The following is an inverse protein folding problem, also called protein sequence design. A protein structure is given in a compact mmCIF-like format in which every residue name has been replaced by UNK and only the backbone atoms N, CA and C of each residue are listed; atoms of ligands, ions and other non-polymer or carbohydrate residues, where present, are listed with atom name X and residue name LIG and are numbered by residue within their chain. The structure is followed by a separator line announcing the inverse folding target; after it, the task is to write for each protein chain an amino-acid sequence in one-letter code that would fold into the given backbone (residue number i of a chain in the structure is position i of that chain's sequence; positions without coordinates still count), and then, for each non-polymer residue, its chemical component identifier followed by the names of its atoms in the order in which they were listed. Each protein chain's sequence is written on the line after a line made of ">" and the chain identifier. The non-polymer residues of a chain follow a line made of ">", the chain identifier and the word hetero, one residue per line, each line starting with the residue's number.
data_IF_402274966257
#
_entry.id   IF_402274966257
#
_cell.length_a   1.000
_cell.length_b   1.000
_cell.length_c   1.000
_cell.angle_alpha   90.00
_cell.angle_beta   90.00
_cell.angle_gamma   90.00
#
_symmetry.space_group_name_H-M   'P 1'
#
loop_
_entity.id
_entity.type
_entity.pdbx_description
1 polymer ?
#
# COMPACT_ATOMS: atom_id res chain seq x y z
N UNK A 1 2.31 20.89 -21.24
CA UNK A 1 2.29 20.51 -19.83
C UNK A 1 2.60 18.98 -19.57
N UNK A 2 3.81 18.94 -19.05
CA UNK A 2 3.97 17.06 -18.74
C UNK A 2 2.95 17.06 -17.74
N UNK A 3 2.42 15.42 -17.98
CA UNK A 3 1.60 14.98 -17.07
C UNK A 3 2.16 14.48 -15.67
N UNK A 4 1.31 14.71 -14.43
CA UNK A 4 1.93 14.75 -12.78
C UNK A 4 2.33 13.15 -12.64
N UNK A 5 3.20 12.55 -12.29
CA UNK A 5 3.53 11.73 -11.69
C UNK A 5 2.33 11.37 -10.42
N UNK A 6 1.94 10.29 -10.59
CA UNK A 6 0.67 9.89 -9.61
C UNK A 6 0.70 8.37 -9.51
N UNK A 7 -0.21 7.79 -8.64
CA UNK A 7 -0.14 6.47 -8.09
C UNK A 7 -1.51 6.05 -7.97
N UNK A 8 -2.12 4.77 -8.28
CA UNK A 8 -3.48 4.53 -8.41
C UNK A 8 -3.75 3.11 -8.23
N UNK A 9 -4.60 2.68 -7.31
CA UNK A 9 -5.39 1.28 -7.51
C UNK A 9 -6.83 1.34 -8.18
N UNK A 10 -6.77 -0.22 -8.55
CA UNK A 10 -8.05 -0.31 -8.88
C UNK A 10 -9.15 -1.22 -7.85
N UNK A 11 -8.57 -1.20 -6.56
CA UNK A 11 -8.91 -1.49 -5.43
C UNK A 11 -9.68 -1.04 -4.81
N UNK A 12 -8.92 0.75 -4.68
CA UNK A 12 -9.66 1.88 -4.32
C UNK A 12 -9.47 3.22 -4.57
N UNK A 13 -10.36 4.03 -4.49
CA UNK A 13 -9.64 5.68 -4.69
C UNK A 13 -8.76 5.92 -3.60
N UNK A 14 -7.76 7.26 -4.24
CA UNK A 14 -7.74 8.05 -3.05
C UNK A 14 -8.51 8.10 -1.83
N UNK A 15 -8.17 8.34 -0.54
CA UNK A 15 -8.75 8.58 0.46
C UNK A 15 -10.24 7.64 0.94
N UNK A 16 -10.06 6.56 0.09
CA UNK A 16 -10.78 5.22 -0.37
C UNK A 16 -11.05 4.35 0.70
N UNK A 17 -12.01 3.56 1.31
CA UNK A 17 -12.06 2.69 2.22
C UNK A 17 -10.88 1.10 1.63
N UNK A 18 -10.04 1.04 2.16
CA UNK A 18 -9.49 -0.56 1.71
C UNK A 18 -10.50 -1.85 1.54
N UNK A 19 -10.68 -2.50 0.59
CA UNK A 19 -11.14 -3.27 0.66
C UNK A 19 -10.34 -4.77 1.54
N UNK A 20 -11.91 -5.32 2.47
CA UNK A 20 -10.82 -6.23 3.37
C UNK A 20 -9.91 -6.97 3.08
N UNK A 21 -9.63 -7.91 2.12
CA UNK A 21 -8.60 -8.72 1.23
C UNK A 21 -7.08 -7.83 1.43
N UNK A 22 -7.34 -7.07 1.45
CA UNK A 22 -5.77 -6.17 1.53
C UNK A 22 -5.10 -5.88 3.14
N UNK A 23 -5.90 -6.76 4.13
CA UNK A 23 -5.76 -6.31 5.65
C UNK A 23 -5.98 -7.38 6.15
N UNK A 24 -4.96 -7.61 7.82
CA UNK A 24 -5.13 -8.74 8.04
C UNK A 24 -6.56 -9.34 8.44
N UNK A 25 -7.78 -9.03 8.32
CA UNK A 25 -9.10 -9.12 8.37
C UNK A 25 -9.28 -10.22 7.04
N UNK A 26 -8.70 -10.26 6.35
CA UNK A 26 -8.79 -11.02 4.73
C UNK A 26 -8.75 -12.48 5.33
N UNK A 27 -9.88 -13.28 4.44
CA UNK A 27 -9.97 -14.41 4.40
C UNK A 27 -9.62 -16.05 3.74
N UNK A 28 -8.86 -16.71 4.31
CA UNK A 28 -8.42 -17.82 3.73
C UNK A 28 -7.07 -17.82 2.77
N UNK A 29 -6.87 -17.72 1.75
CA UNK A 29 -6.03 -16.92 0.57
C UNK A 29 -5.92 -15.84 0.13
N UNK A 30 -7.19 -14.95 0.38
CA UNK A 30 -7.24 -13.72 0.23
C UNK A 30 -6.75 -12.84 1.30
N UNK A 31 -5.73 -12.59 2.41
CA UNK A 31 -5.18 -12.20 3.21
C UNK A 31 -4.37 -11.75 3.09
N UNK A 32 -4.07 -10.71 3.93
CA UNK A 32 -2.33 -9.76 3.42
C UNK A 32 -2.07 -9.75 2.38
N UNK A 33 -3.41 -9.19 0.69
CA UNK A 33 -2.91 -9.12 -0.14
C UNK A 33 -2.61 -7.54 -0.56
N UNK A 34 -1.06 -7.63 -0.98
CA UNK A 34 -0.83 -6.01 -1.17
C UNK A 34 -1.79 -5.93 -2.14
N UNK A 35 -2.34 -4.30 -2.29
CA UNK A 35 -3.69 -3.73 -3.00
C UNK A 35 -2.55 -3.71 -4.61
N UNK A 36 -3.06 -3.94 -5.82
CA UNK A 36 -2.58 -3.46 -7.47
C UNK A 36 -2.22 -2.04 -7.48
N UNK A 37 -1.23 -1.60 -7.64
CA UNK A 37 -0.53 -0.53 -7.51
C UNK A 37 -0.50 -0.03 -9.57
N UNK A 38 -0.60 0.95 -9.51
CA UNK A 38 -0.53 1.80 -10.89
C UNK A 38 0.15 3.15 -11.04
N UNK A 39 1.45 2.90 -11.52
CA UNK A 39 1.35 4.58 -11.63
C UNK A 39 1.98 4.95 -12.99
N UNK A 40 1.62 6.38 -13.17
CA UNK A 40 1.13 7.20 -14.41
C UNK A 40 2.75 8.13 -14.38
N UNK A 41 3.12 8.70 -15.63
CA UNK A 41 3.64 9.35 -15.90
C UNK A 41 5.11 9.50 -14.91
N UNK A 42 6.18 8.40 -14.91
CA UNK A 42 7.30 8.50 -14.18
C UNK A 42 7.74 9.27 -15.53
N UNK A 43 9.05 10.33 -14.26
CA UNK A 43 9.84 10.94 -14.88
C UNK A 43 10.73 10.12 -15.90
N UNK A 44 11.30 11.00 -16.71
CA UNK A 44 12.04 10.16 -17.95
C UNK A 44 13.23 9.81 -16.83
N UNK A 45 13.92 10.58 -16.26
CA UNK A 45 15.23 10.18 -15.42
C UNK A 45 15.53 9.23 -14.96
N UNK A 46 14.38 8.60 -14.17
CA UNK A 46 13.98 7.34 -13.08
C UNK A 46 15.14 6.19 -13.87
N UNK A 47 15.56 5.95 -12.72
CA UNK A 47 16.46 4.84 -12.81
C UNK A 47 15.49 3.46 -12.10
N UNK A 48 15.25 4.14 -10.85
CA UNK A 48 14.30 2.99 -9.93
C UNK A 48 13.14 3.15 -9.52
N UNK A 49 11.78 2.74 -9.09
CA UNK A 49 11.01 2.90 -8.50
C UNK A 49 10.91 2.72 -7.15
N UNK A 50 11.14 3.14 -5.60
CA UNK A 50 10.14 2.16 -4.57
C UNK A 50 9.09 2.91 -4.41
N UNK A 51 8.49 1.94 -3.01
CA UNK A 51 7.84 2.35 -2.09
C UNK A 51 7.66 1.96 -0.69
N UNK A 52 7.36 3.00 -0.32
CA UNK A 52 7.18 2.61 1.19
C UNK A 52 5.64 2.70 1.83
N UNK A 53 5.12 1.45 2.02
CA UNK A 53 3.80 1.79 2.89
C UNK A 53 3.25 1.70 4.46
N UNK A 54 2.99 2.25 5.02
CA UNK A 54 2.75 2.67 6.72
C UNK A 54 1.80 3.20 7.22
N UNK A 55 1.38 2.96 8.23
CA UNK A 55 -0.18 3.82 8.91
C UNK A 55 0.87 4.74 9.28
N UNK A 56 0.00 5.80 9.06
CA UNK A 56 0.24 7.38 9.77
C UNK A 56 -0.87 7.98 10.64
N UNK A 57 -1.78 7.03 11.12
CA UNK A 57 -2.42 7.50 12.15
C UNK A 57 -2.13 7.61 13.75
N UNK A 58 -2.55 8.33 14.19
CA UNK A 58 -2.16 8.62 15.51
C UNK A 58 -2.63 7.83 16.40
N UNK A 59 -1.63 6.98 16.81
CA UNK A 59 -1.88 6.13 18.20
C UNK A 59 -1.35 6.42 19.92
N UNK A 60 -2.67 6.30 20.45
CA UNK A 60 -2.25 6.74 21.88
C UNK A 60 -0.75 5.91 22.48
N UNK A 61 -0.20 5.12 21.43
CA UNK A 61 1.15 3.99 22.06
C UNK A 61 2.40 4.55 21.07
N UNK A 62 1.80 5.22 20.28
CA UNK A 62 3.19 5.44 19.19
C UNK A 62 2.80 7.15 18.23
N UNK A 63 4.00 7.68 18.21
CA UNK A 63 3.65 8.83 17.04
C UNK A 63 4.50 8.57 15.46
N UNK A 64 4.83 7.53 15.47
CA UNK A 64 6.21 6.71 14.27
C UNK A 64 5.03 6.14 13.49
N UNK A 65 5.12 6.34 12.37
CA UNK A 65 4.18 5.47 11.71
C UNK A 65 4.88 4.11 11.38
N UNK A 66 3.68 3.42 11.26
CA UNK A 66 3.45 1.42 11.12
C UNK A 66 4.00 0.89 9.85
N UNK A 67 5.27 0.18 9.48
CA UNK A 67 5.64 0.04 8.16
C UNK A 67 4.92 -1.62 7.80
N UNK A 68 4.06 -0.92 6.61
CA UNK A 68 3.33 -2.34 6.41
C UNK A 68 4.31 -3.41 5.02
N UNK A 69 4.99 -2.08 4.70
CA UNK A 69 5.63 -3.09 3.23
C UNK A 69 6.71 -1.68 2.73
N UNK A 70 7.91 -2.27 1.86
CA UNK A 70 9.14 -1.95 1.91
C UNK A 70 9.73 -2.49 0.22
N UNK A 71 9.49 -1.80 -0.66
CA UNK A 71 10.02 -2.58 -2.25
C UNK A 71 10.92 -1.42 -2.61
N UNK A 72 11.62 -2.21 -3.10
CA UNK A 72 12.84 -0.94 -3.83
C UNK A 72 13.50 -1.82 -5.26
N UNK A 73 13.93 -0.79 -5.98
CA UNK A 73 14.50 -1.57 -7.38
C UNK A 73 13.35 -1.95 -8.60
N UNK A 74 12.43 -1.55 -7.96
CA UNK A 74 11.22 -0.98 -9.32
C UNK A 74 11.49 -0.73 -10.34
N UNK A 75 11.29 -1.56 -11.33
CA UNK A 75 12.08 -1.44 -12.82
C UNK A 75 11.10 -0.12 -13.22
N UNK A 76 11.53 1.36 -13.85
CA UNK A 76 10.46 2.35 -13.88
C UNK A 76 9.72 2.14 -15.40
N UNK A 77 10.12 0.61 -16.24
CA UNK A 77 9.58 0.36 -17.33
C UNK A 77 8.16 -0.79 -16.89
N UNK A 78 8.03 -1.29 -15.55
CA UNK A 78 6.56 -1.19 -15.30
C UNK A 78 5.82 -0.33 -15.43
N UNK A 79 4.90 -0.49 -14.92
CA UNK A 79 3.44 0.30 -14.66
C UNK A 79 2.26 0.16 -13.76
N UNK A 80 3.25 -0.79 -12.83
CA UNK A 80 2.76 -1.38 -11.49
C UNK A 80 3.06 -2.64 -11.12
N UNK A 81 2.65 -2.86 -9.64
CA UNK A 81 2.59 -4.38 -8.67
C UNK A 81 1.20 -5.09 -8.78
N UNK A 82 1.06 -5.79 -9.03
CA UNK A 82 -0.11 -6.74 -9.26
C UNK A 82 -1.01 -6.72 -7.51
N UNK A 83 -1.78 -7.25 -7.36
CA UNK A 83 -2.25 -7.35 -6.54
C UNK A 83 -1.70 -8.64 -5.78
N UNK A 84 -1.28 -8.65 -5.01
CA UNK A 84 -0.53 -9.78 -3.42
C UNK A 84 0.64 -9.92 -3.91
N UNK A 85 1.34 -9.16 -4.61
CA UNK A 85 3.04 -9.14 -5.21
C UNK A 85 3.68 -9.74 -4.34
N UNK A 86 4.61 -10.27 -4.84
CA UNK A 86 5.78 -10.44 -4.03
C UNK A 86 7.13 -11.12 -4.64
N UNK A 87 7.61 -10.85 -4.26
CA UNK A 87 9.23 -10.45 -5.06
C UNK A 87 9.87 -11.70 -5.36
N UNK A 88 9.74 -13.27 -4.53
CA UNK A 88 9.87 -14.89 -4.86
C UNK A 88 9.01 -15.01 -6.15
N UNK A 89 7.62 -14.59 -6.44
CA UNK A 89 7.07 -14.88 -7.40
C UNK A 89 7.23 -14.88 -8.62
N UNK A 90 8.33 -13.78 -8.67
CA UNK A 90 8.79 -13.35 -10.20
C UNK A 90 10.35 -12.99 -9.83
N UNK A 91 10.80 -14.21 -9.39
CA UNK A 91 12.42 -14.66 -9.24
C UNK A 91 12.46 -15.20 -10.56
N UNK A 92 13.73 -14.34 -11.25
CA UNK A 92 14.11 -14.65 -12.75
C UNK A 92 13.77 -13.99 -13.52
N UNK A 93 12.23 -13.32 -13.40
CA UNK A 93 11.55 -13.03 -14.88
C UNK A 93 12.52 -11.48 -15.00
N UNK A 94 13.26 -11.42 -16.15
CA UNK A 94 13.99 -10.08 -16.89
C UNK A 94 13.04 -9.23 -16.46
N UNK A 95 11.83 -8.98 -16.90
CA UNK A 95 10.91 -7.66 -16.65
C UNK A 95 10.65 -6.96 -14.80
N UNK A 96 10.62 -7.85 -13.86
CA UNK A 96 10.51 -7.63 -12.80
C UNK A 96 12.26 -7.32 -12.71
N UNK A 97 13.38 -7.09 -12.84
CA UNK A 97 14.35 -7.06 -12.78
C UNK A 97 14.82 -7.70 -11.37
N UNK A 98 15.71 -6.50 -10.39
CA UNK A 98 16.36 -6.83 -9.37
C UNK A 98 15.21 -6.39 -8.08
N UNK A 99 14.15 -6.43 -8.28
CA UNK A 99 13.09 -5.64 -7.09
C UNK A 99 13.32 -6.96 -5.58
N UNK A 100 13.23 -6.12 -4.76
CA UNK A 100 13.79 -6.29 -3.44
C UNK A 100 12.30 -6.02 -2.79
N UNK A 101 11.68 -6.95 -1.75
CA UNK A 101 11.14 -6.53 -0.58
C UNK A 101 11.77 -6.65 0.71
N UNK A 102 11.65 -5.19 0.96
CA UNK A 102 12.15 -5.04 2.45
C UNK A 102 11.80 -5.61 3.44
N UNK A 103 11.85 -6.02 5.21
CA UNK A 103 12.03 -6.08 6.10
C UNK A 103 10.65 -5.16 6.84
N UNK A 104 9.60 -5.38 6.95
CA UNK A 104 8.71 -4.49 7.72
C UNK A 104 8.74 -4.57 9.45
N UNK A 105 7.39 -3.69 9.75
CA UNK A 105 7.66 -3.55 11.06
C UNK A 105 7.12 -5.30 11.73
N UNK A 106 6.31 -6.10 11.09
CA UNK A 106 5.65 -7.17 12.07
C UNK A 106 7.06 -8.47 11.54
N UNK A 107 8.50 -7.32 11.67
CA UNK A 107 9.66 -7.92 10.98
C UNK A 107 9.93 -9.87 10.02
N UNK A 108 9.32 -9.28 8.80
CA UNK A 108 9.10 -10.39 7.59
C UNK A 108 9.26 -9.78 6.47
N UNK A 109 9.53 -10.26 5.47
CA UNK A 109 9.47 -9.49 4.00
C UNK A 109 8.07 -9.16 3.84
N UNK A 110 7.64 -8.32 2.56
CA UNK A 110 6.74 -8.07 1.83
C UNK A 110 5.52 -7.56 2.66
N UNK A 111 4.41 -7.46 2.47
CA UNK A 111 3.46 -6.65 2.54
C UNK A 111 2.34 -7.59 3.90
N UNK A 112 2.14 -6.70 4.67
CA UNK A 112 1.09 -6.93 5.89
C UNK A 112 0.26 -6.07 5.56
N UNK A 113 -1.16 -6.22 6.04
CA UNK A 113 -2.37 -5.31 5.49
C UNK A 113 -2.51 -4.60 6.93
N UNK A 114 -3.37 -3.51 7.17
CA UNK A 114 -3.87 -2.83 8.44
C UNK A 114 -4.71 -3.87 8.89
N UNK A 115 -4.69 -3.74 10.76
CA UNK A 115 -5.32 -4.45 11.34
C UNK A 115 -5.52 -3.30 12.71
N UNK A 116 -6.35 -2.69 12.31
CA UNK A 116 -6.96 -1.81 13.64
C UNK A 116 -7.21 -2.09 14.98
N UNK A 117 -6.41 -2.20 16.02
CA UNK A 117 -6.58 -2.58 17.52
C UNK A 117 -7.96 -2.19 17.35
N UNK A 118 -7.92 -0.77 17.28
CA UNK A 118 -9.20 0.32 17.97
C UNK A 118 -9.38 1.40 16.55
N UNK A 119 -10.21 1.69 16.64
CA UNK A 119 -10.61 3.10 15.62
C UNK A 119 -10.07 2.76 13.56
N UNK A 120 -9.81 3.96 13.20
CA UNK A 120 -9.24 3.75 11.72
C UNK A 120 -7.72 3.77 11.79
N UNK A 121 -7.63 3.16 10.63
CA UNK A 121 -5.96 3.19 10.03
C UNK A 121 -5.71 4.22 8.87
N UNK A 122 -5.02 4.88 8.86
CA UNK A 122 -5.04 5.98 7.34
C UNK A 122 -3.75 5.18 7.16
N UNK A 123 -3.31 4.03 6.03
CA UNK A 123 -2.00 4.05 5.35
C UNK A 123 -2.35 4.80 4.09
N UNK A 124 -0.57 5.00 4.25
CA UNK A 124 -0.46 5.62 3.10
C UNK A 124 0.25 5.00 2.01
N UNK A 125 0.51 4.60 0.77
CA UNK A 125 1.16 4.12 -0.49
C UNK A 125 2.26 5.13 -0.69
N UNK A 126 3.12 5.18 -0.51
CA UNK A 126 3.66 6.21 -0.98
C UNK A 126 5.00 5.65 -2.21
N UNK A 127 4.73 6.50 -3.70
CA UNK A 127 5.85 5.77 -4.40
C UNK A 127 7.09 7.04 -4.73
N UNK A 128 8.14 6.64 -4.93
CA UNK A 128 9.58 7.41 -5.10
C UNK A 128 10.07 7.26 -6.44
N UNK A 129 10.00 8.06 -7.32
CA UNK A 129 10.90 7.82 -8.61
C UNK A 129 12.45 8.63 -7.87
N UNK A 130 13.51 7.46 -8.56
CA UNK A 130 14.44 7.86 -8.03
C UNK A 130 15.42 7.53 -9.65
N UNK A 131 16.73 8.43 -9.24
CA UNK A 131 17.60 8.51 -10.33
C UNK A 131 18.65 7.84 -10.44
N UNK A 132 19.03 6.46 -9.31
CA UNK A 132 19.67 5.86 -8.77
C UNK A 132 19.08 4.53 -8.62
N UNK A 133 19.54 3.39 -9.18
CA UNK A 133 18.93 1.90 -7.58
C UNK A 133 19.56 1.99 -6.73
N UNK A 134 19.11 1.55 -5.16
CA UNK A 134 19.05 1.33 -4.16
C UNK A 134 19.80 0.20 -3.54
N UNK A 135 21.21 0.17 -3.03
CA UNK A 135 22.07 -0.76 -2.47
C UNK A 135 22.01 -0.91 -1.31
N UNK A 136 20.64 -1.40 -0.50
CA UNK A 136 20.39 -1.55 0.84
C UNK A 136 20.95 -2.67 1.52
N UNK A 137 21.63 -3.98 0.94
CA UNK A 137 21.72 -4.88 1.74
C UNK A 137 20.81 -6.07 1.32
N UNK A 138 21.02 -6.99 1.63
CA UNK A 138 20.14 -8.20 2.34
C UNK A 138 18.62 -7.82 3.36
N UNK A 139 19.19 -6.85 3.91
CA UNK A 139 18.12 -6.34 4.20
C UNK A 139 17.43 -4.85 3.79
N UNK A 140 16.57 -4.86 3.31
CA UNK A 140 15.72 -3.21 3.14
C UNK A 140 14.84 -3.25 4.12
N UNK A 141 15.24 -1.65 4.72
CA UNK A 141 14.32 -1.16 5.94
C UNK A 141 13.59 0.10 5.43
N UNK A 142 12.69 0.64 5.96
CA UNK A 142 12.18 2.02 5.92
C UNK A 142 13.61 2.70 5.82
N UNK A 143 14.31 2.77 6.78
CA UNK A 143 15.13 3.81 7.58
C UNK A 143 16.54 3.72 6.51
N UNK A 144 16.71 2.43 5.98
CA UNK A 144 18.02 2.70 5.22
C UNK A 144 17.51 3.20 3.99
N UNK A 145 15.86 2.68 3.45
CA UNK A 145 15.72 3.44 2.17
C UNK A 145 15.55 4.73 2.22
N UNK A 146 15.22 5.65 3.38
CA UNK A 146 15.27 7.05 3.37
C UNK A 146 16.29 7.34 3.32
N UNK A 147 17.08 7.00 4.05
CA UNK A 147 18.59 7.09 3.86
C UNK A 147 19.43 7.06 2.61
N UNK A 148 19.09 5.95 1.81
CA UNK A 148 19.69 6.11 0.73
C UNK A 148 19.01 6.62 -0.67
N UNK A 149 18.08 7.22 -0.22
CA UNK A 149 17.54 7.70 -0.96
C UNK A 149 17.47 9.35 -1.40
N UNK A 150 18.24 10.08 0.08
CA UNK A 150 18.30 11.45 0.28
C UNK A 150 19.34 11.98 -0.96
N UNK A 151 19.01 13.05 -1.66
CA UNK A 151 19.67 13.62 -2.69
C UNK A 151 18.90 12.47 -4.13
N UNK A 152 18.44 11.38 -4.27
CA UNK A 152 18.06 10.71 -5.42
C UNK A 152 16.66 10.69 -5.99
N UNK A 153 15.77 11.66 -5.02
CA UNK A 153 14.15 11.80 -5.46
C UNK A 153 14.57 12.86 -6.65
N UNK A 154 13.87 12.21 -8.03
CA UNK A 154 13.34 12.98 -8.70
C UNK A 154 11.90 13.66 -8.50
N UNK A 155 10.57 12.71 -8.19
CA UNK A 155 9.40 12.87 -7.82
C UNK A 155 8.90 11.77 -6.51
N UNK A 156 8.09 12.13 -6.11
CA UNK A 156 7.13 11.47 -5.20
C UNK A 156 5.47 11.59 -5.66
N UNK A 157 4.71 9.97 -5.26
CA UNK A 157 3.33 10.51 -4.86
C UNK A 157 2.67 9.51 -4.12
N UNK A 158 1.27 9.37 -3.77
CA UNK A 158 1.02 9.03 -2.54
C UNK A 158 -0.66 8.51 -3.38
N UNK A 159 -0.96 7.12 -2.90
CA UNK A 159 -2.28 6.76 -2.76
C UNK A 159 -2.60 6.43 -0.90
N UNK A 160 -4.14 7.10 -0.64
CA UNK A 160 -4.10 6.99 0.71
C UNK A 160 -5.30 6.17 0.40
N UNK A 161 -5.47 5.27 1.52
CA UNK A 161 -6.22 4.25 1.87
C UNK A 161 -6.58 4.18 3.26
N UNK A 162 -8.34 4.10 3.47
CA UNK A 162 -8.63 3.96 5.10
C UNK A 162 -9.30 2.63 5.32
N UNK A 163 -8.85 1.85 6.73
CA UNK A 163 -9.29 1.25 7.28
C UNK A 163 -9.39 1.00 8.65
N UNK A 164 -11.29 1.19 9.13
CA UNK A 164 -12.07 0.47 10.09
C UNK A 164 -11.84 -0.53 9.94
N UNK A 165 -11.42 -1.74 11.31
CA UNK A 165 -11.80 -2.99 11.34
C UNK A 165 -13.42 -2.85 11.80
N UNK A 166 -13.84 -4.02 11.70
CA UNK A 166 -15.35 -4.32 12.59
C UNK A 166 -14.83 -4.10 14.41
N UNK A 167 -15.82 -3.60 14.27
CA UNK A 167 -15.63 -3.11 15.97
C UNK A 167 -16.17 -4.79 16.46
N UNK A 168 -15.34 -5.15 17.22
CA UNK A 168 -15.47 -6.53 18.18
C UNK A 168 -16.35 -6.42 19.13
N UNK A 169 -17.65 -7.13 19.05
CA UNK A 169 -18.78 -6.79 20.71
C UNK A 169 -17.76 -7.57 21.52
N UNK A 170 -17.97 -6.90 22.93
CA UNK A 170 -17.84 -7.75 24.02
C UNK A 170 -18.23 -9.45 24.20
N UNK A 171 -18.10 -10.38 22.78
CA UNK A 171 -18.57 -11.43 22.91
C UNK A 171 -17.97 -11.98 21.72
N UNK A 172 -17.20 -11.25 21.22
CA UNK A 172 -16.60 -11.89 19.63
C UNK A 172 -17.13 -11.94 18.97
N UNK A 173 -18.60 -11.39 18.79
CA UNK A 173 -19.10 -10.97 17.31
C UNK A 173 -18.81 -10.43 16.86
N UNK A 174 -19.07 -10.40 15.13
CA UNK A 174 -18.58 -9.47 13.83
C UNK A 174 -20.08 -8.38 13.85
N UNK A 175 -19.66 -7.30 14.31
CA UNK A 175 -20.53 -5.85 14.16
C UNK A 175 -20.19 -5.20 12.65
N UNK A 176 -21.04 -5.18 11.46
CA UNK A 176 -20.64 -4.05 10.43
C UNK A 176 -20.76 -2.89 10.88
N UNK A 177 -19.62 -2.50 10.77
CA UNK A 177 -19.64 -0.89 10.69
C UNK A 177 -20.40 -0.04 9.82
N UNK A 178 -21.32 0.46 10.05
CA UNK A 178 -22.20 1.25 9.10
C UNK A 178 -22.37 0.98 7.64
N UNK A 179 -23.34 0.57 7.93
CA UNK A 179 -24.79 0.38 6.65
C UNK A 179 -24.77 1.53 5.60
N UNK A 180 -25.05 1.20 4.14
CA UNK A 180 -25.10 1.97 3.02
C UNK A 180 -26.13 2.98 3.78
N UNK A 181 -25.47 4.33 3.51
CA UNK A 181 -26.13 6.12 3.08
C UNK A 181 -27.49 5.58 1.98
N UNK A 182 -28.59 4.54 2.42
CA UNK A 182 -29.33 4.69 1.23
C UNK A 182 -29.85 5.98 0.43
N UNK A 183 -29.17 6.20 -0.26
CA UNK A 183 -30.16 7.46 -1.07
C UNK A 183 -30.42 6.90 -2.14
N UNK A 184 -31.83 6.16 -2.56
CA UNK A 184 -32.42 6.18 -3.46
C UNK A 184 -33.74 5.74 -3.45
N UNK A 185 -34.42 7.09 -3.25
CA UNK A 185 -36.21 7.00 -3.95
C UNK A 185 -36.64 5.82 -3.90
N UNK A 186 -37.84 6.08 -3.13
CA UNK A 186 -38.91 5.31 -3.47
C UNK A 186 -40.21 5.70 -4.37
N UNK A 187 -39.78 5.36 -5.95
CA UNK A 187 -40.70 5.19 -6.75
C UNK A 187 -41.33 3.86 -7.17
N UNK A 188 -42.46 3.40 -7.21
CA UNK A 188 -43.07 2.77 -8.05
C UNK A 188 -43.64 1.74 -7.05
N UNK A 189 -45.64 2.55 -6.78
CA UNK A 189 -46.23 2.21 -8.32
C UNK A 189 -47.51 1.41 -7.87
N UNK A 190 -48.85 1.87 -7.41
CA UNK A 190 -49.77 0.84 -7.22
C UNK A 190 -50.00 -0.25 -8.79
N UNK A 191 -50.59 -1.47 -7.89
CA UNK A 191 -51.70 -2.01 -8.26
C UNK A 191 -52.03 -2.47 -6.64
#
# INVERSE_FOLDING_TARGET
>A
MADEFRVTSTAFGNDGRIPRKHTADGAGAQHDMSPPLQWHNVPEETESLAIICEDVSESPDSTVPFVHWVVVNIPPTLKGLPQGFHHKDVEGQKEYGDIQEGVNDFKVPGYRGPSPPTGEQRIEFRVYALDSKMNLGKKATKEKLVEAMEGHILAETMLVGHYAGNEKDDKGGFTSARGPMDGQSLYNNLQ
#
